data_IF_265857908650
#
_entry.id   IF_265857908650
#
_cell.length_a   1.000
_cell.length_b   1.000
_cell.length_c   1.000
_cell.angle_alpha   90.00
_cell.angle_beta   90.00
_cell.angle_gamma   90.00
#
_symmetry.space_group_name_H-M   'P 1'
#
loop_
_entity.id
_entity.type
_entity.pdbx_description
1 polymer ?
#
# COMPACT_ATOMS: atom_id res chain seq x y z
N UNK A 1 -16.17 -33.84 -13.06
CA UNK A 1 -15.83 -33.44 -11.50
C UNK A 1 -14.62 -33.04 -11.18
N UNK A 2 -13.93 -32.56 -11.41
CA UNK A 2 -11.96 -32.27 -10.66
C UNK A 2 -12.49 -32.01 -8.93
N UNK A 3 -12.51 -33.38 -8.29
CA UNK A 3 -12.45 -33.57 -7.40
C UNK A 3 -11.92 -32.38 -6.00
N UNK A 4 -13.01 -32.56 -4.72
CA UNK A 4 -12.48 -31.87 -3.63
C UNK A 4 -11.55 -32.48 -3.07
N UNK A 5 -9.94 -32.58 -3.05
CA UNK A 5 -8.93 -33.33 -2.74
C UNK A 5 -8.34 -32.49 -1.12
N UNK A 6 -7.63 -33.48 -0.43
CA UNK A 6 -7.29 -32.89 1.03
C UNK A 6 -6.33 -32.05 0.67
N UNK A 7 -5.24 -32.08 -0.75
CA UNK A 7 -4.56 -31.30 -1.03
C UNK A 7 -5.34 -29.41 -1.08
N UNK A 8 -6.53 -29.50 -1.87
CA UNK A 8 -7.30 -28.23 -2.05
C UNK A 8 -7.38 -27.49 -0.74
N UNK A 9 -8.18 -28.73 0.10
CA UNK A 9 -8.53 -27.60 1.73
C UNK A 9 -7.06 -27.20 2.61
N UNK A 10 -6.31 -28.35 2.21
CA UNK A 10 -4.77 -27.74 2.86
C UNK A 10 -4.79 -26.15 2.59
N UNK A 11 -4.34 -26.26 0.95
CA UNK A 11 -4.00 -25.03 0.49
C UNK A 11 -4.96 -23.79 0.77
N UNK A 12 -6.30 -23.98 0.98
CA UNK A 12 -7.31 -23.23 1.65
C UNK A 12 -7.30 -22.47 2.62
N UNK A 13 -7.04 -23.65 3.82
CA UNK A 13 -6.52 -23.45 5.36
C UNK A 13 -5.34 -22.31 5.45
N UNK A 14 -4.44 -22.61 4.71
CA UNK A 14 -2.93 -22.10 4.56
C UNK A 14 -3.15 -20.54 3.90
N UNK A 15 -4.12 -20.16 2.69
CA UNK A 15 -3.94 -19.06 2.41
C UNK A 15 -4.83 -18.45 2.96
N UNK A 16 -5.97 -19.06 3.84
CA UNK A 16 -6.57 -18.10 4.91
C UNK A 16 -6.02 -17.98 6.21
N UNK A 17 -5.14 -18.62 6.40
CA UNK A 17 -4.32 -17.96 7.68
C UNK A 17 -3.56 -17.50 7.51
N UNK A 18 -2.82 -17.13 5.99
CA UNK A 18 -1.95 -16.04 5.48
C UNK A 18 -2.38 -14.58 5.38
N UNK A 19 -3.80 -14.96 4.91
CA UNK A 19 -4.51 -13.68 4.68
C UNK A 19 -5.50 -12.62 6.22
N UNK A 20 -5.59 -13.95 6.97
CA UNK A 20 -5.89 -13.21 8.43
C UNK A 20 -4.56 -12.90 9.33
N UNK A 21 -3.37 -13.26 8.91
CA UNK A 21 -1.94 -12.33 9.35
C UNK A 21 -1.65 -11.22 9.04
N UNK A 22 -1.98 -11.23 7.23
CA UNK A 22 -1.44 -10.30 6.61
C UNK A 22 -2.86 -9.11 7.22
N UNK A 23 -3.57 -9.32 7.36
CA UNK A 23 -5.14 -8.21 8.03
C UNK A 23 -4.62 -7.94 9.66
N UNK A 24 -4.18 -8.68 9.98
CA UNK A 24 -3.97 -8.05 11.20
C UNK A 24 -2.60 -7.47 11.61
N UNK A 25 -1.71 -7.78 10.73
CA UNK A 25 -0.76 -6.54 10.22
C UNK A 25 -1.30 -5.02 9.79
N UNK A 26 -1.95 -4.84 9.43
CA UNK A 26 -2.81 -3.96 8.45
C UNK A 26 -3.31 -2.99 9.02
N UNK A 27 -4.07 -4.00 10.20
CA UNK A 27 -5.04 -3.47 11.45
C UNK A 27 -4.15 -2.44 12.51
N UNK A 28 -3.16 -3.53 12.50
CA UNK A 28 -1.58 -2.85 13.44
C UNK A 28 -1.31 -1.24 12.81
N UNK A 29 -1.32 -1.49 11.75
CA UNK A 29 -0.56 -0.08 11.16
C UNK A 29 -1.79 1.05 10.83
N UNK A 30 -2.99 0.45 10.80
CA UNK A 30 -3.99 1.47 11.17
C UNK A 30 -4.16 2.06 12.08
N UNK A 31 -4.11 1.19 13.42
CA UNK A 31 -4.01 1.70 14.88
C UNK A 31 -2.78 2.73 14.89
N UNK A 32 -1.24 2.60 14.36
CA UNK A 32 -0.61 3.29 14.41
C UNK A 32 -0.95 4.73 13.81
N UNK A 33 -1.22 4.95 12.65
CA UNK A 33 -1.74 5.99 11.84
C UNK A 33 -2.68 6.92 12.61
N UNK A 34 -3.60 6.36 13.81
CA UNK A 34 -4.27 7.32 14.31
C UNK A 34 -3.83 7.55 15.50
N UNK A 35 -2.88 6.75 16.11
CA UNK A 35 -2.13 7.25 17.17
C UNK A 35 -1.19 8.68 16.62
N UNK A 36 -0.58 8.36 15.32
CA UNK A 36 0.33 9.49 15.17
C UNK A 36 -0.75 10.96 14.48
N UNK A 37 -1.72 10.55 13.88
CA UNK A 37 -2.83 11.69 14.02
C UNK A 37 -3.50 12.20 14.96
N UNK A 38 -3.47 11.65 16.34
CA UNK A 38 -3.47 12.31 17.84
C UNK A 38 -2.36 12.75 17.99
N UNK A 39 -1.00 12.85 18.06
CA UNK A 39 0.12 13.35 18.12
C UNK A 39 0.12 14.59 17.05
N UNK A 40 -0.49 14.51 16.02
CA UNK A 40 -0.41 15.72 15.36
C UNK A 40 -1.44 16.93 15.82
N UNK A 41 -2.19 16.14 16.39
CA UNK A 41 -3.56 17.19 16.93
C UNK A 41 -3.36 17.83 18.23
N UNK A 42 -2.15 16.76 19.25
CA UNK A 42 -1.73 17.15 20.88
C UNK A 42 -0.50 18.23 20.20
N UNK A 43 0.16 18.53 19.48
CA UNK A 43 1.69 18.73 18.84
C UNK A 43 0.29 21.03 17.88
N UNK A 44 -0.78 20.55 17.89
CA UNK A 44 -1.28 22.19 17.70
C UNK A 44 -1.70 22.52 18.40
N UNK A 45 -2.42 21.66 19.46
CA UNK A 45 -3.02 22.33 20.71
C UNK A 45 -2.27 22.69 21.41
N UNK A 46 -0.90 22.29 21.65
CA UNK A 46 0.44 22.53 22.80
C UNK A 46 0.83 23.82 21.79
N UNK A 47 0.97 24.03 20.76
CA UNK A 47 1.72 25.57 20.26
C UNK A 47 0.56 26.19 20.63
N UNK A 48 -0.42 26.38 20.53
CA UNK A 48 -2.02 27.20 21.07
C UNK A 48 -1.82 27.69 22.31
N UNK A 49 -1.96 26.35 23.25
CA UNK A 49 -1.55 26.77 24.81
C UNK A 49 -0.52 27.23 24.87
N UNK A 50 0.88 27.62 24.42
CA UNK A 50 2.20 28.43 24.47
C UNK A 50 2.30 29.44 23.61
N UNK A 51 1.85 30.08 22.10
CA UNK A 51 1.77 30.96 21.63
C UNK A 51 1.29 32.43 22.05
N UNK A 52 -0.15 31.54 22.59
CA UNK A 52 -1.20 32.50 23.30
C UNK A 52 -0.72 34.06 24.62
N UNK A 53 0.34 32.82 26.01
CA UNK A 53 0.52 33.54 26.97
C UNK A 53 2.02 34.55 25.66
N UNK A 54 2.44 33.81 24.81
CA UNK A 54 3.92 34.25 24.58
C UNK A 54 3.57 35.83 23.45
N UNK A 55 2.27 35.81 22.84
CA UNK A 55 2.01 36.80 22.06
C UNK A 55 0.88 37.83 23.09
N UNK A 56 0.87 37.71 24.27
CA UNK A 56 -0.11 38.48 25.24
C UNK A 56 1.30 38.83 25.97
N UNK A 57 2.65 38.71 26.00
CA UNK A 57 3.59 39.21 26.53
C UNK A 57 4.75 40.38 25.79
N UNK A 58 4.35 39.83 24.25
CA UNK A 58 5.07 40.60 23.14
C UNK A 58 5.75 40.26 22.88
N UNK A 59 6.07 38.44 23.02
CA UNK A 59 7.19 38.22 22.69
C UNK A 59 6.92 37.56 20.99
N UNK A 60 7.95 37.06 20.66
CA UNK A 60 7.57 36.01 19.07
C UNK A 60 7.41 34.73 19.36
N UNK A 61 6.60 34.51 18.89
CA UNK A 61 5.79 33.34 18.17
C UNK A 61 6.62 32.40 17.12
N UNK A 62 7.35 32.85 16.35
CA UNK A 62 8.06 32.33 15.29
C UNK A 62 8.78 31.14 15.76
N UNK A 63 9.55 31.22 16.62
CA UNK A 63 10.68 30.08 17.14
C UNK A 63 9.39 28.79 17.19
N UNK A 64 8.08 29.27 17.92
CA UNK A 64 7.73 28.06 18.27
C UNK A 64 6.58 27.63 17.06
N UNK A 65 6.19 28.60 16.39
CA UNK A 65 5.43 28.23 15.03
C UNK A 65 6.77 27.14 14.19
N UNK A 66 7.98 27.64 14.03
CA UNK A 66 8.70 26.66 13.12
C UNK A 66 9.02 25.32 13.71
N UNK A 67 9.24 25.64 15.42
CA UNK A 67 9.40 23.86 15.82
C UNK A 67 8.14 23.14 15.80
N UNK A 68 6.61 23.53 16.19
CA UNK A 68 6.06 22.78 15.94
C UNK A 68 5.54 22.26 14.47
N UNK A 69 5.80 23.27 13.59
CA UNK A 69 5.73 22.93 12.03
C UNK A 69 6.59 21.90 11.80
N UNK A 70 7.49 21.94 12.04
CA UNK A 70 9.17 20.68 11.80
C UNK A 70 8.31 19.20 12.67
N UNK A 71 7.86 19.60 13.55
CA UNK A 71 7.34 18.39 14.34
C UNK A 71 5.87 17.50 13.57
N UNK A 72 4.99 18.01 13.31
CA UNK A 72 4.16 18.01 12.17
C UNK A 72 4.38 17.68 10.76
N UNK A 73 5.47 18.28 10.86
CA UNK A 73 5.66 17.49 9.28
C UNK A 73 6.72 16.22 9.09
N UNK A 74 7.26 16.42 10.44
CA UNK A 74 7.61 14.89 10.66
C UNK A 74 6.52 14.01 10.57
N UNK A 75 5.64 14.13 11.67
CA UNK A 75 4.37 13.28 11.66
C UNK A 75 3.59 12.85 10.93
N UNK A 76 3.35 13.92 9.74
CA UNK A 76 2.95 13.67 8.65
C UNK A 76 3.35 12.71 7.65
N UNK A 77 5.17 12.80 7.63
CA UNK A 77 5.71 11.60 6.64
C UNK A 77 5.59 10.65 7.45
N UNK A 78 5.83 10.02 8.72
CA UNK A 78 5.18 9.03 9.64
C UNK A 78 4.13 8.48 9.11
N UNK A 79 2.91 9.15 9.06
CA UNK A 79 1.85 8.32 8.46
C UNK A 79 1.58 8.11 6.87
N UNK A 80 2.51 8.95 6.24
CA UNK A 80 2.41 8.62 5.03
C UNK A 80 3.40 7.33 4.65
N UNK A 81 4.53 7.10 5.21
CA UNK A 81 5.05 5.72 5.52
C UNK A 81 4.04 4.50 5.75
N UNK A 82 3.01 4.57 7.11
CA UNK A 82 2.39 3.92 7.56
C UNK A 82 0.89 3.42 6.45
N UNK A 83 0.61 4.56 6.05
CA UNK A 83 -0.24 4.43 4.33
C UNK A 83 0.30 3.47 3.21
N UNK A 84 2.00 3.97 3.11
CA UNK A 84 2.41 3.10 1.88
C UNK A 84 2.42 1.40 2.58
N UNK A 85 2.66 1.03 3.62
CA UNK A 85 2.37 0.01 4.12
C UNK A 85 1.50 -0.77 3.92
N UNK A 86 0.53 0.22 4.57
CA UNK A 86 -0.99 -0.53 4.17
C UNK A 86 -1.32 -0.52 3.11
N UNK A 87 -1.10 -0.26 1.89
CA UNK A 87 -0.78 -0.49 0.36
C UNK A 87 -0.56 -1.07 0.05
N UNK A 88 1.07 -1.61 0.55
CA UNK A 88 1.64 -3.08 0.71
C UNK A 88 1.06 -3.96 0.80
N UNK A 89 0.88 -4.01 2.14
CA UNK A 89 -0.24 -5.27 2.44
C UNK A 89 -1.62 -5.57 2.11
N UNK A 90 -2.25 -4.49 1.31
CA UNK A 90 -3.59 -5.11 0.87
C UNK A 90 -3.27 -5.20 -0.55
N UNK A 91 -1.96 -5.36 -1.29
CA UNK A 91 -1.43 -6.09 -2.36
C UNK A 91 -1.04 -7.11 -2.21
N UNK A 92 -0.38 -7.41 -1.08
CA UNK A 92 -0.40 -9.17 -0.42
C UNK A 92 -1.22 -9.68 -0.63
N UNK A 93 -2.44 -9.34 0.62
CA UNK A 93 -3.91 -9.82 0.47
C UNK A 93 -4.20 -9.89 -0.73
N UNK A 94 -4.08 -9.01 -1.77
CA UNK A 94 -4.82 -9.85 -2.79
C UNK A 94 -3.83 -10.90 -3.65
N UNK A 95 -2.77 -11.04 -3.52
CA UNK A 95 -2.13 -11.95 -3.89
C UNK A 95 -1.78 -13.36 -3.72
N UNK A 96 -2.73 -13.22 -2.13
CA UNK A 96 -2.36 -14.59 -1.69
C UNK A 96 -3.87 -15.59 -2.51
N UNK A 97 -2.84 -16.95 -2.30
CA UNK A 97 -3.86 -18.17 -3.83
C UNK A 97 -3.39 -17.74 -4.98
N UNK A 98 -3.12 -16.71 -5.39
CA UNK A 98 -2.80 -16.23 -6.65
C UNK A 98 -1.35 -16.93 -7.51
N UNK A 99 -0.26 -16.87 -6.30
CA UNK A 99 0.92 -16.75 -7.19
C UNK A 99 1.34 -18.21 -7.69
N UNK A 100 0.12 -19.03 -7.58
CA UNK A 100 0.05 -20.69 -8.28
C UNK A 100 -0.79 -20.59 -9.54
N UNK A 101 -1.90 -19.83 -9.32
CA UNK A 101 -2.46 -20.04 -10.74
C UNK A 101 -1.82 -19.24 -11.78
N UNK A 102 -0.88 -18.17 -11.68
CA UNK A 102 -0.43 -17.49 -12.45
C UNK A 102 0.85 -18.29 -13.11
N UNK A 103 1.31 -19.48 -12.54
CA UNK A 103 2.42 -19.91 -12.67
C UNK A 103 2.14 -21.06 -13.81
N UNK A 104 0.44 -21.50 -13.69
CA UNK A 104 -0.01 -22.74 -14.34
C UNK A 104 -0.68 -22.06 -15.61
N UNK A 105 -1.21 -21.13 -15.24
CA UNK A 105 -1.59 -20.28 -16.70
C UNK A 105 -0.50 -19.78 -18.01
N UNK A 106 0.73 -19.72 -17.21
CA UNK A 106 1.78 -19.44 -17.85
C UNK A 106 2.43 -20.53 -18.38
N UNK A 107 2.66 -21.46 -17.91
CA UNK A 107 2.69 -22.93 -18.34
C UNK A 107 2.59 -23.41 -19.41
N UNK A 108 1.48 -23.12 -19.96
CA UNK A 108 0.18 -23.79 -20.73
C UNK A 108 0.25 -23.18 -22.04
N UNK A 109 1.34 -22.27 -22.19
CA UNK A 109 1.32 -21.28 -23.63
C UNK A 109 2.61 -22.27 -24.51
N UNK A 110 1.92 -23.08 -24.78
CA UNK A 110 2.96 -23.80 -25.91
C UNK A 110 3.22 -22.69 -27.67
N UNK A 111 4.37 -22.40 -27.57
CA UNK A 111 4.18 -21.63 -28.87
C UNK A 111 3.86 -22.65 -29.54
N UNK A 112 3.17 -22.62 -30.51
CA UNK A 112 2.25 -23.23 -31.90
C UNK A 112 3.22 -22.34 -33.21
N UNK A 113 4.54 -23.03 -33.30
CA UNK A 113 4.90 -22.48 -33.98
C UNK A 113 5.03 -23.14 -35.39
N UNK A 114 3.61 -22.87 -35.89
CA UNK A 114 3.32 -22.79 -37.16
C UNK A 114 3.89 -21.51 -38.23
N UNK A 115 4.97 -22.13 -38.66
CA UNK A 115 5.52 -21.57 -39.98
C UNK A 115 4.35 -21.20 -40.67
N UNK A 116 4.08 -20.12 -41.86
CA UNK A 116 3.33 -19.81 -42.69
C UNK A 116 3.92 -18.46 -43.15
N UNK A 117 4.63 -18.50 -44.48
CA UNK A 117 5.33 -17.54 -45.14
C UNK A 117 4.57 -16.18 -45.01
N UNK A 118 5.70 -15.25 -45.03
CA UNK A 118 5.09 -13.73 -45.40
C UNK A 118 4.64 -13.27 -46.37
N UNK A 119 3.05 -12.71 -46.83
CA UNK A 119 2.85 -12.35 -47.45
C UNK A 119 2.90 -11.24 -48.02
N UNK A 120 4.19 -10.51 -48.23
CA UNK A 120 4.50 -9.13 -49.33
C UNK A 120 3.05 -8.53 -49.87
N UNK A 121 2.31 -7.56 -49.30
CA UNK A 121 1.31 -6.95 -50.38
C UNK A 121 2.33 -5.59 -50.02
N UNK A 122 3.26 -5.16 -51.04
CA UNK A 122 3.21 -3.63 -50.92
C UNK A 122 2.11 -3.37 -52.20
N UNK A 123 1.26 -2.07 -51.14
CA UNK A 123 0.71 -1.55 -51.76
C UNK A 123 0.77 -0.84 -52.97
N UNK A 124 0.29 -1.02 -54.58
CA UNK A 124 0.47 -0.24 -55.45
C UNK A 124 -0.94 0.72 -55.28
N UNK A 125 -0.80 1.89 -54.51
CA UNK A 125 -1.48 2.83 -54.42
C UNK A 125 -1.63 4.01 -54.55
N UNK A 126 0.11 4.61 -54.44
CA UNK A 126 0.82 6.15 -54.48
C UNK A 126 1.95 5.45 -55.50
N UNK A 127 1.40 6.17 -56.70
CA UNK A 127 2.03 6.48 -58.06
C UNK A 127 0.94 7.44 -58.99
#
# INVERSE_FOLDING_TARGET
MEGWTWDSFTKGAADAAETTRLLALKSAKRAEIMYIENQISSAMSAFGTQAFPALERGESVTPLYEQTKRDVDRHRADVAECERECQRLDQEITNVGCAEAQINATGSATPDVRASAPRSTASLQDL
#
